data_IF_658981257553
#
_entry.id   IF_658981257553
#
_cell.length_a   1.000
_cell.length_b   1.000
_cell.length_c   1.000
_cell.angle_alpha   90.00
_cell.angle_beta   90.00
_cell.angle_gamma   90.00
#
_symmetry.space_group_name_H-M   'P 1'
#
loop_
_entity.id
_entity.type
_entity.pdbx_description
1 polymer ?
#
# COMPACT_ATOMS: atom_id res chain seq x y z
N UNK A 1 2.08 8.23 3.41
CA UNK A 1 3.42 8.95 2.76
C UNK A 1 3.27 10.49 2.19
N UNK A 2 2.29 10.70 1.65
CA UNK A 2 1.85 12.10 0.86
C UNK A 2 2.60 13.29 2.00
N UNK A 3 2.20 13.27 3.32
CA UNK A 3 2.48 13.83 4.55
C UNK A 3 3.72 14.07 5.15
N UNK A 4 4.49 13.20 4.75
CA UNK A 4 5.86 12.88 5.16
C UNK A 4 6.16 12.99 6.78
N UNK A 5 6.12 12.97 7.74
CA UNK A 5 5.99 12.99 8.97
C UNK A 5 7.69 12.73 9.43
N UNK A 6 8.43 11.77 8.87
CA UNK A 6 9.29 10.84 9.38
C UNK A 6 10.63 11.77 8.29
N UNK A 7 11.56 11.61 8.44
CA UNK A 7 12.86 11.66 7.77
C UNK A 7 13.64 10.66 7.04
N UNK A 8 13.13 9.54 7.83
CA UNK A 8 13.12 8.71 6.69
C UNK A 8 12.77 7.43 7.15
N UNK A 9 11.74 6.24 6.15
CA UNK A 9 10.98 5.02 7.03
C UNK A 9 9.48 5.42 6.87
N UNK A 10 9.09 6.12 6.35
CA UNK A 10 7.66 6.37 5.87
C UNK A 10 7.50 5.03 5.39
N UNK A 11 8.06 4.95 3.77
CA UNK A 11 7.48 3.82 3.12
C UNK A 11 7.29 2.24 3.96
N UNK A 12 8.74 2.46 4.45
CA UNK A 12 8.55 1.11 5.45
C UNK A 12 7.37 1.16 6.53
N UNK A 13 7.12 2.40 7.29
CA UNK A 13 5.96 2.41 8.07
C UNK A 13 4.93 2.10 7.34
N UNK A 14 4.45 2.67 6.35
CA UNK A 14 3.17 2.84 5.87
C UNK A 14 2.70 1.16 5.06
N UNK A 15 3.82 0.24 4.92
CA UNK A 15 3.20 -0.47 5.16
C UNK A 15 3.35 -1.94 5.19
N UNK A 16 3.54 -1.56 7.21
CA UNK A 16 3.59 -2.32 8.10
C UNK A 16 1.83 -1.51 8.61
N UNK A 17 1.52 -0.20 8.49
CA UNK A 17 0.24 0.34 9.33
C UNK A 17 -0.83 -0.41 8.30
N UNK A 18 -0.62 -0.71 6.63
CA UNK A 18 -1.59 -1.82 6.13
C UNK A 18 -1.84 -3.08 6.39
N UNK A 19 -0.41 -3.95 6.85
CA UNK A 19 -0.06 -4.88 6.86
C UNK A 19 -0.87 -5.04 8.66
N UNK A 20 -0.57 -4.10 9.55
CA UNK A 20 -1.85 -4.37 10.34
C UNK A 20 -3.11 -3.85 10.27
N UNK A 21 -3.35 -3.03 9.15
CA UNK A 21 -4.50 -2.58 9.28
C UNK A 21 -5.36 -4.08 9.26
N UNK A 22 -4.71 -4.81 7.82
CA UNK A 22 -5.60 -6.51 7.57
C UNK A 22 -5.52 -7.32 8.61
N UNK A 23 -4.06 -7.11 9.46
CA UNK A 23 -4.81 -7.90 10.77
C UNK A 23 -5.58 -7.77 11.52
N UNK A 24 -5.90 -6.41 11.96
CA UNK A 24 -6.95 -6.43 12.73
C UNK A 24 -8.31 -6.04 12.05
N UNK A 25 -8.49 -5.89 11.03
CA UNK A 25 -10.07 -6.62 10.61
C UNK A 25 -10.31 -7.80 9.69
N UNK A 26 -9.28 -8.59 9.45
CA UNK A 26 -9.33 -10.05 8.81
C UNK A 26 -9.05 -11.23 9.41
N UNK A 27 -8.05 -11.02 10.67
CA UNK A 27 -7.58 -11.67 11.52
C UNK A 27 -6.11 -11.76 11.34
N UNK A 28 -5.21 -12.92 12.76
CA UNK A 28 -4.34 -13.02 12.48
C UNK A 28 -3.40 -14.12 11.06
N UNK A 29 -4.40 -14.25 10.41
CA UNK A 29 -4.12 -14.99 9.47
C UNK A 29 -3.48 -13.95 7.96
N UNK A 30 -4.24 -12.50 8.22
CA UNK A 30 -3.59 -11.90 7.39
C UNK A 30 -2.05 -11.30 7.35
N UNK A 31 -1.33 -12.06 8.60
CA UNK A 31 0.15 -11.98 8.58
C UNK A 31 0.70 -13.07 7.20
N UNK A 32 0.14 -13.94 6.95
CA UNK A 32 0.94 -14.79 6.02
C UNK A 32 0.74 -13.78 4.57
N UNK A 33 0.20 -12.95 4.06
CA UNK A 33 0.13 -12.05 3.39
C UNK A 33 1.21 -11.89 2.69
N UNK A 34 1.73 -12.10 1.85
CA UNK A 34 3.14 -11.64 1.05
C UNK A 34 3.27 -9.93 0.47
N UNK A 35 2.27 -9.10 1.31
CA UNK A 35 2.39 -7.80 0.58
C UNK A 35 3.53 -6.97 0.04
N UNK A 36 4.52 -7.28 0.87
CA UNK A 36 5.72 -6.60 0.51
C UNK A 36 6.88 -6.97 -0.49
N UNK A 37 6.70 -8.05 -0.68
CA UNK A 37 6.85 -9.06 -1.85
C UNK A 37 6.37 -8.65 -3.31
N UNK A 38 5.03 -8.78 -3.13
CA UNK A 38 4.42 -8.32 -4.27
C UNK A 38 4.32 -6.62 -4.66
N UNK A 39 4.60 -5.83 -3.90
CA UNK A 39 5.06 -4.56 -4.09
C UNK A 39 6.08 -4.77 -4.24
N UNK A 40 7.54 -5.21 -3.91
CA UNK A 40 8.75 -5.28 -4.42
C UNK A 40 8.70 -5.64 -5.92
N UNK A 41 8.15 -7.42 -6.28
CA UNK A 41 8.02 -7.52 -7.83
C UNK A 41 7.53 -6.61 -8.07
N UNK A 42 6.16 -6.01 -8.23
CA UNK A 42 5.51 -4.92 -8.97
C UNK A 42 6.04 -3.51 -8.47
N UNK A 43 7.42 -3.17 -8.84
CA UNK A 43 7.43 -1.92 -8.18
C UNK A 43 7.15 -0.75 -8.75
N UNK A 44 7.36 -1.17 -10.21
CA UNK A 44 7.01 0.10 -10.87
C UNK A 44 5.61 0.28 -11.02
N UNK A 45 4.49 -0.51 -11.04
CA UNK A 45 3.14 -0.46 -11.19
C UNK A 45 2.73 0.21 -9.48
N UNK A 46 3.84 -0.10 -8.75
CA UNK A 46 3.14 0.10 -7.25
C UNK A 46 3.23 1.97 -7.44
N UNK A 47 4.91 2.10 -7.51
CA UNK A 47 4.84 3.86 -7.92
C UNK A 47 3.91 4.34 -9.06
N UNK A 48 3.60 3.97 -9.86
CA UNK A 48 2.56 4.27 -11.29
C UNK A 48 1.18 4.58 -10.13
N UNK A 49 0.73 3.34 -9.40
CA UNK A 49 -0.45 3.66 -9.02
C UNK A 49 -0.54 4.66 -7.67
N UNK A 50 0.26 4.96 -6.66
CA UNK A 50 0.34 5.81 -6.24
C UNK A 50 0.33 7.64 -6.40
N UNK A 51 1.35 7.50 -7.58
CA UNK A 51 1.63 8.45 -8.34
C UNK A 51 -0.43 8.98 -9.00
N UNK A 52 -0.99 8.07 -9.18
CA UNK A 52 -2.27 8.56 -9.84
C UNK A 52 -3.17 9.30 -9.23
N UNK A 53 -3.25 8.76 -7.55
CA UNK A 53 -3.49 9.65 -6.26
C UNK A 53 -2.83 11.31 -6.33
N UNK A 54 -2.36 11.11 -6.83
CA UNK A 54 -1.72 12.68 -6.88
C UNK A 54 -0.01 12.58 -5.96
N UNK A 55 0.95 13.84 -5.74
CA UNK A 55 1.77 14.05 -5.17
C UNK A 55 2.01 14.85 -4.05
N UNK A 56 0.72 15.87 -4.11
CA UNK A 56 0.92 16.94 -3.02
C UNK A 56 -0.48 16.09 -2.04
N UNK A 57 -0.29 16.58 -0.92
CA UNK A 57 -1.24 15.51 0.19
C UNK A 57 -2.32 16.66 -0.07
N UNK A 58 -1.88 17.88 0.06
CA UNK A 58 -3.39 18.44 0.07
C UNK A 58 -4.88 18.29 -1.43
N UNK A 59 -3.95 18.06 -2.60
CA UNK A 59 -4.55 17.70 -3.53
C UNK A 59 -4.94 16.29 -4.22
N UNK A 60 -4.79 15.12 -3.22
CA UNK A 60 -4.81 13.93 -3.67
C UNK A 60 -6.41 13.68 -3.86
N UNK A 61 -6.78 13.13 -4.89
CA UNK A 61 -7.47 12.53 -5.55
C UNK A 61 -7.97 10.86 -4.96
N UNK A 62 -8.53 10.68 -4.24
CA UNK A 62 -8.59 9.48 -3.93
C UNK A 62 -9.73 8.45 -4.69
N UNK A 63 -10.08 9.32 -5.59
CA UNK A 63 -11.07 8.40 -6.69
C UNK A 63 -10.25 7.99 -7.50
N UNK A 64 -8.84 8.11 -7.30
CA UNK A 64 -7.83 7.10 -8.17
C UNK A 64 -7.30 5.94 -7.60
N UNK A 65 -7.71 5.72 -6.38
CA UNK A 65 -7.28 5.01 -5.36
C UNK A 65 -7.16 3.22 -6.01
N UNK A 66 -8.21 2.92 -6.52
CA UNK A 66 -8.63 1.77 -7.06
C UNK A 66 -7.65 0.89 -7.46
N UNK A 67 -6.52 1.50 -8.21
CA UNK A 67 -5.31 0.83 -8.78
C UNK A 67 -4.46 0.21 -7.86
N UNK A 68 -4.56 1.10 -6.82
CA UNK A 68 -3.30 1.02 -5.68
C UNK A 68 -4.14 -0.45 -4.85
N UNK A 69 -5.11 -0.26 -4.50
CA UNK A 69 -6.01 -0.69 -3.30
C UNK A 69 -6.05 -1.90 -4.05
N UNK A 70 -6.41 -2.41 -5.68
CA UNK A 70 -6.03 -3.85 -6.41
C UNK A 70 -5.17 -4.60 -6.56
N UNK A 71 -4.39 -3.82 -6.00
CA UNK A 71 -2.85 -4.39 -6.46
C UNK A 71 -2.71 -4.64 -5.23
N UNK A 72 -3.04 -4.39 -3.80
CA UNK A 72 -3.29 -4.97 -2.55
C UNK A 72 -4.12 -6.55 -2.08
N UNK A 73 -5.25 -6.26 -3.09
CA UNK A 73 -6.03 -7.17 -2.96
C UNK A 73 -5.52 -8.73 -3.89
N UNK A 74 -5.12 -8.11 -5.13
CA UNK A 74 -4.29 -9.12 -5.70
C UNK A 74 -2.98 -9.99 -5.23
N UNK A 75 -2.33 -9.29 -4.03
CA UNK A 75 -1.55 -10.37 -2.70
C UNK A 75 -2.35 -11.30 -2.27
N UNK A 76 -3.99 -11.47 -2.07
CA UNK A 76 -4.36 -11.77 -1.36
C UNK A 76 -4.98 -13.08 -1.87
N UNK A 77 -4.70 -13.10 -3.70
CA UNK A 77 -5.34 -14.07 -4.04
C UNK A 77 -4.41 -15.16 -4.10
N UNK A 78 -4.68 -16.71 -3.81
CA UNK A 78 -3.91 -17.61 -4.46
C UNK A 78 -3.46 -17.42 -5.43
N UNK A 79 -2.12 -17.82 -6.26
CA UNK A 79 -1.10 -17.89 -6.83
C UNK A 79 -0.91 -19.54 -7.72
#
# INVERSE_FOLDING_TARGET
LKIHPLQDGIGRTARLLEKWFLREKIGPEATMIELEKNYFLNKKLYYDNIRKIGLEYENLNYTESLDFLLMTINSLMPK
#
